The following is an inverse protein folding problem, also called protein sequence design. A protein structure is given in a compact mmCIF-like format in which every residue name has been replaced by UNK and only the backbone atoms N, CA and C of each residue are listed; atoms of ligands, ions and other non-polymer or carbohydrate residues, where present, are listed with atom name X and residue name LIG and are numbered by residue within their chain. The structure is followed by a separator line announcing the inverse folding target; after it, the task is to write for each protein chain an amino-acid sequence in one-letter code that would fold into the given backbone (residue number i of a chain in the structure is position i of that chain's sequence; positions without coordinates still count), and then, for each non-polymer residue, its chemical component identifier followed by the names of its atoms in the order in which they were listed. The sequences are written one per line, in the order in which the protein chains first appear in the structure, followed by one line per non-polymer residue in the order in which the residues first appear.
data_IF_644846008324
#
_entry.id   IF_644846008324
#
_cell.length_a   1.000
_cell.length_b   1.000
_cell.length_c   1.000
_cell.angle_alpha   90.00
_cell.angle_beta   90.00
_cell.angle_gamma   90.00
#
_symmetry.space_group_name_H-M   'P 1'
#
loop_
_entity.id
_entity.type
_entity.pdbx_description
1 polymer ?
#
# COMPACT_ATOMS: atom_id res chain seq x y z
N UNK A 1 -35.44 42.59 -6.07
CA UNK A 1 -33.72 42.44 -6.58
C UNK A 1 -32.91 42.51 -5.72
N UNK A 2 -32.40 41.60 -5.00
CA UNK A 2 -30.64 42.34 -4.40
C UNK A 2 -29.85 42.99 -5.28
N UNK A 3 -29.25 43.56 -5.47
CA UNK A 3 -27.85 43.87 -6.06
C UNK A 3 -26.90 43.56 -5.59
N UNK A 4 -26.03 42.66 -5.58
CA UNK A 4 -24.57 42.33 -5.35
C UNK A 4 -23.39 43.59 -5.56
N UNK A 5 -22.66 44.05 -4.43
CA UNK A 5 -21.82 44.73 -4.66
C UNK A 5 -20.48 44.17 -4.81
N UNK A 6 -19.71 45.47 -5.57
CA UNK A 6 -18.57 44.47 -6.66
C UNK A 6 -17.40 43.60 -5.53
N UNK A 7 -17.34 44.12 -4.09
CA UNK A 7 -16.32 43.68 -3.07
C UNK A 7 -17.35 42.03 -2.97
N UNK A 8 -18.28 41.79 -3.03
CA UNK A 8 -19.25 40.51 -2.81
C UNK A 8 -18.64 39.91 -3.80
N UNK A 9 -18.74 40.13 -5.12
CA UNK A 9 -18.46 39.65 -6.22
C UNK A 9 -17.01 39.12 -6.21
N UNK A 10 -16.22 40.17 -5.75
CA UNK A 10 -14.28 39.78 -5.44
C UNK A 10 -14.14 38.93 -4.76
N UNK A 11 -14.92 39.05 -3.83
CA UNK A 11 -15.27 37.51 -2.35
C UNK A 11 -15.05 36.08 -3.04
N UNK A 12 -16.29 36.18 -3.91
CA UNK A 12 -16.99 35.02 -4.44
C UNK A 12 -15.75 34.50 -5.47
N UNK A 13 -14.86 35.94 -6.15
CA UNK A 13 -13.96 35.27 -7.02
C UNK A 13 -12.63 34.38 -6.49
N UNK A 14 -12.59 35.54 -5.72
CA UNK A 14 -11.35 34.32 -4.25
C UNK A 14 -11.85 33.65 -4.03
N UNK A 15 -12.51 33.20 -3.62
CA UNK A 15 -13.28 31.51 -2.74
C UNK A 15 -13.41 30.63 -3.52
N UNK A 16 -13.45 30.91 -5.39
CA UNK A 16 -14.09 30.00 -6.40
C UNK A 16 -12.33 30.15 -6.76
N UNK A 17 -11.50 31.02 -7.08
CA UNK A 17 -10.15 30.23 -7.56
C UNK A 17 -8.94 29.80 -6.15
N UNK A 18 -9.69 30.07 -4.70
CA UNK A 18 -9.13 29.29 -3.90
C UNK A 18 -9.20 27.81 -3.78
N UNK A 19 -10.67 27.56 -4.36
CA UNK A 19 -10.70 25.85 -4.28
C UNK A 19 -10.76 25.49 -5.32
N UNK A 20 -10.34 26.38 -6.49
CA UNK A 20 -9.44 26.02 -7.67
C UNK A 20 -8.07 25.52 -7.62
N UNK A 21 -7.66 26.01 -6.89
CA UNK A 21 -5.78 26.23 -6.59
C UNK A 21 -5.34 25.20 -5.86
N UNK A 22 -6.30 24.00 -5.88
CA UNK A 22 -5.68 22.20 -5.40
C UNK A 22 -5.29 22.10 -6.48
N UNK A 23 -3.79 22.64 -6.97
CA UNK A 23 -2.84 22.36 -7.70
C UNK A 23 -2.56 20.77 -7.16
N UNK A 24 -2.76 19.56 -7.64
CA UNK A 24 -2.83 18.43 -7.86
C UNK A 24 -0.97 18.26 -8.33
N UNK A 25 -0.21 18.87 -7.06
CA UNK A 25 1.63 18.61 -7.32
C UNK A 25 1.41 16.82 -7.09
N UNK A 26 1.77 16.10 -8.60
CA UNK A 26 2.38 15.37 -8.25
C UNK A 26 3.76 15.34 -7.98
N UNK A 27 3.59 15.02 -6.55
CA UNK A 27 4.61 14.82 -5.54
C UNK A 27 4.99 13.29 -5.54
N UNK A 28 6.05 12.91 -6.32
CA UNK A 28 6.60 11.56 -6.49
C UNK A 28 6.68 11.11 -5.37
N UNK A 29 6.24 10.02 -4.93
CA UNK A 29 5.65 9.46 -3.74
C UNK A 29 6.42 7.91 -3.40
N UNK A 30 7.84 7.41 -4.27
CA UNK A 30 8.37 6.16 -4.35
C UNK A 30 8.63 5.35 -2.80
N UNK A 31 8.21 5.51 -1.65
CA UNK A 31 7.92 4.88 -0.84
C UNK A 31 6.66 4.50 -0.20
N UNK A 32 5.39 5.17 -0.91
CA UNK A 32 4.20 5.29 -0.61
C UNK A 32 3.85 3.53 -0.10
N UNK A 33 3.26 3.29 0.42
CA UNK A 33 2.08 2.22 0.73
C UNK A 33 0.31 2.70 0.78
N UNK A 34 0.06 1.47 -0.28
CA UNK A 34 -1.56 1.57 -0.41
C UNK A 34 -2.17 0.17 0.32
N UNK A 35 -2.41 0.06 1.54
CA UNK A 35 -3.37 -0.88 2.34
C UNK A 35 -4.70 -1.13 1.75
N UNK A 36 -4.84 -2.62 1.57
CA UNK A 36 -6.39 -2.72 1.12
C UNK A 36 -6.48 -3.55 2.76
N UNK A 37 -7.60 -2.95 3.46
CA UNK A 37 -7.44 -3.41 4.66
C UNK A 37 -9.31 -3.79 5.12
N UNK A 38 -9.52 -4.90 5.91
CA UNK A 38 -10.54 -5.56 6.42
C UNK A 38 -10.80 -5.35 7.62
N UNK A 39 -11.79 -4.72 8.19
CA UNK A 39 -11.78 -3.74 9.80
C UNK A 39 -13.03 -4.58 10.26
N UNK A 40 -12.65 -6.02 11.72
CA UNK A 40 -13.54 -6.07 12.17
C UNK A 40 -13.88 -7.66 11.95
N UNK A 41 -13.21 -8.43 11.26
CA UNK A 41 -13.40 -9.57 11.00
C UNK A 41 -13.50 -10.41 11.78
N UNK A 42 -14.52 -11.55 11.85
CA UNK A 42 -15.29 -11.95 13.04
C UNK A 42 -16.64 -11.46 13.19
N UNK A 43 -16.63 -10.07 13.41
CA UNK A 43 -17.85 -9.27 13.51
C UNK A 43 -18.91 -8.87 12.16
N UNK A 44 -18.73 -9.15 11.38
CA UNK A 44 -19.25 -9.05 10.54
C UNK A 44 -20.48 -10.51 9.67
N UNK A 45 -20.64 -10.37 8.96
CA UNK A 45 -21.95 -11.13 8.65
C UNK A 45 -21.01 -12.71 7.97
N UNK A 46 -21.45 -14.08 8.57
CA UNK A 46 -20.97 -15.36 8.86
C UNK A 46 -19.37 -15.07 8.89
N UNK A 47 -18.78 -14.24 10.00
CA UNK A 47 -17.60 -13.70 10.77
C UNK A 47 -16.57 -12.93 9.32
N UNK A 48 -16.87 -12.32 8.86
CA UNK A 48 -16.42 -11.56 7.91
C UNK A 48 -16.22 -9.96 8.32
N UNK A 49 -15.89 -9.13 7.71
CA UNK A 49 -15.34 -7.67 8.24
C UNK A 49 -16.39 -7.34 8.04
N UNK A 50 -16.68 -6.31 9.49
CA UNK A 50 -17.58 -5.08 9.20
C UNK A 50 -17.47 -3.94 8.37
N UNK A 51 -16.10 -3.67 8.17
CA UNK A 51 -15.64 -2.29 7.17
C UNK A 51 -14.77 -2.77 6.30
N UNK A 52 -13.80 -2.50 5.35
CA UNK A 52 -13.16 -2.09 4.31
C UNK A 52 -12.69 -0.89 4.00
N UNK A 53 -11.14 -1.05 4.60
CA UNK A 53 -10.19 0.66 4.46
C UNK A 53 -9.48 0.42 3.52
N UNK A 54 -9.86 1.35 2.39
CA UNK A 54 -8.53 1.90 2.18
C UNK A 54 -7.14 3.17 2.66
N UNK A 55 -6.15 2.50 3.08
CA UNK A 55 -5.44 2.71 3.93
C UNK A 55 -4.25 3.36 3.40
N UNK A 56 -3.49 5.04 3.45
CA UNK A 56 -2.39 5.35 2.64
C UNK A 56 -1.30 5.40 3.87
N UNK A 57 -0.20 5.50 3.35
CA UNK A 57 0.97 5.74 4.18
C UNK A 57 1.98 6.46 3.74
N UNK A 58 2.37 7.40 3.83
CA UNK A 58 3.64 8.23 2.82
C UNK A 58 5.09 7.56 2.92
N UNK A 59 5.26 6.64 3.57
CA UNK A 59 6.27 5.55 4.03
C UNK A 59 6.25 4.55 4.56
N UNK A 60 6.49 3.71 5.54
CA UNK A 60 6.63 2.29 5.93
C UNK A 60 5.46 2.07 6.78
N UNK A 61 4.63 1.03 6.22
CA UNK A 61 3.30 0.63 7.52
C UNK A 61 3.90 0.15 8.35
N UNK A 62 5.02 -0.54 8.78
CA UNK A 62 5.20 -1.28 10.27
C UNK A 62 6.43 -0.41 10.11
N UNK A 63 6.44 -0.83 11.23
CA UNK A 63 7.70 -0.26 12.35
C UNK A 63 9.31 -1.14 12.00
N UNK A 64 9.28 -2.50 12.00
CA UNK A 64 9.71 -3.57 11.91
C UNK A 64 10.68 -4.14 13.27
N UNK A 65 9.60 -3.57 14.14
CA UNK A 65 9.08 -3.85 15.62
C UNK A 65 8.23 -4.75 15.89
N UNK A 66 7.93 -5.77 15.81
CA UNK A 66 7.25 -6.96 16.06
C UNK A 66 5.84 -6.28 15.31
N UNK A 67 4.58 -6.02 15.70
CA UNK A 67 3.13 -5.84 15.44
C UNK A 67 2.86 -4.18 15.35
N UNK A 68 3.56 -3.55 15.20
CA UNK A 68 3.71 -1.79 15.17
C UNK A 68 3.37 -1.30 14.29
N UNK A 69 2.91 -0.33 13.81
CA UNK A 69 2.64 0.20 13.26
C UNK A 69 2.99 1.64 12.81
N UNK A 70 3.40 1.95 11.66
CA UNK A 70 3.15 3.71 11.98
C UNK A 70 1.79 4.40 11.60
N UNK A 71 1.34 5.58 11.75
CA UNK A 71 0.04 6.01 11.68
C UNK A 71 -0.19 6.81 10.23
N UNK A 72 -1.20 6.15 9.46
CA UNK A 72 -1.71 6.32 8.33
C UNK A 72 -1.83 7.75 8.32
N UNK A 73 -1.66 8.81 7.27
CA UNK A 73 -1.94 9.78 6.42
C UNK A 73 -3.07 10.14 6.23
N UNK A 74 -3.35 9.34 5.36
CA UNK A 74 -5.13 9.40 4.47
C UNK A 74 -5.66 7.93 4.87
N UNK A 75 -7.22 7.86 4.60
CA UNK A 75 -7.96 6.67 4.81
C UNK A 75 -9.11 6.60 4.55
N UNK A 76 -9.75 5.78 3.83
CA UNK A 76 -10.88 6.33 3.49
C UNK A 76 -11.70 4.56 3.28
N UNK A 77 -13.15 4.49 3.82
CA UNK A 77 -14.27 3.25 3.62
C UNK A 77 -14.65 3.40 2.28
N UNK A 78 -14.48 1.90 2.10
CA UNK A 78 -14.96 1.11 0.70
C UNK A 78 -16.05 0.26 0.90
N UNK A 79 -17.23 0.80 0.44
CA UNK A 79 -18.42 0.38 0.75
C UNK A 79 -18.58 -0.90 0.37
N UNK A 80 -19.49 -1.84 0.90
CA UNK A 80 -20.09 -3.23 0.19
C UNK A 80 -21.21 -2.97 -0.38
N UNK A 81 -20.96 -3.60 -1.78
CA UNK A 81 -21.67 -3.53 -3.08
C UNK A 81 -22.59 -4.43 -2.94
N UNK A 82 -22.29 -5.69 -2.29
CA UNK A 82 -23.01 -6.75 -2.38
C UNK A 82 -22.06 -8.24 -2.77
N UNK A 83 -20.59 -8.13 -3.16
CA UNK A 83 -19.71 -8.65 -3.09
C UNK A 83 -18.78 -8.22 -2.46
N UNK A 84 -17.80 -8.97 -2.30
CA UNK A 84 -16.29 -8.80 -1.17
C UNK A 84 -15.55 -7.70 -2.54
N UNK A 85 -15.15 -6.18 -1.89
CA UNK A 85 -14.57 -5.19 -3.22
C UNK A 85 -13.35 -5.50 -3.57
N UNK A 86 -12.36 -6.26 -3.39
CA UNK A 86 -11.09 -6.52 -3.17
C UNK A 86 -10.83 -7.19 -4.73
N UNK A 87 -12.02 -8.52 -4.69
CA UNK A 87 -12.24 -9.04 -6.02
C UNK A 87 -13.39 -8.65 -7.06
N UNK A 88 -13.50 -7.40 -7.05
CA UNK A 88 -14.70 -7.28 -7.76
C UNK A 88 -14.21 -6.89 -9.50
N UNK A 89 -14.87 -6.93 -10.05
CA UNK A 89 -14.69 -7.27 -11.81
C UNK A 89 -14.26 -5.82 -12.11
N UNK A 90 -13.53 -5.38 -12.82
CA UNK A 90 -13.60 -3.86 -13.14
C UNK A 90 -12.73 -3.31 -11.98
N UNK A 91 -12.50 -4.17 -10.97
CA UNK A 91 -11.54 -3.23 -9.86
C UNK A 91 -12.40 -2.54 -8.82
N UNK A 92 -11.61 -1.72 -7.94
CA UNK A 92 -12.16 -0.93 -7.42
C UNK A 92 -11.24 0.14 -6.60
N UNK A 93 -12.40 1.62 -6.87
CA UNK A 93 -12.04 3.11 -7.09
C UNK A 93 -12.10 3.20 -5.71
N UNK A 94 -11.41 4.23 -5.09
CA UNK A 94 -11.76 5.83 -3.81
C UNK A 94 -11.04 6.78 -3.87
N UNK A 95 -11.61 7.73 -3.45
CA UNK A 95 -10.89 9.33 -3.56
C UNK A 95 -10.54 9.02 -2.03
N UNK A 96 -9.41 9.60 -2.02
CA UNK A 96 -8.77 10.24 -1.08
C UNK A 96 -9.42 11.79 -0.13
N UNK A 97 -8.76 11.76 1.09
CA UNK A 97 -9.21 13.17 1.40
C UNK A 97 -8.80 14.24 0.98
N UNK A 98 -7.44 13.86 0.31
CA UNK A 98 -6.28 14.70 -0.35
C UNK A 98 -7.00 14.77 -2.06
N UNK A 99 -8.49 14.69 -2.36
CA UNK A 99 -8.73 14.08 -3.95
C UNK A 99 -7.74 13.15 -4.28
N UNK A 100 -6.76 12.54 -4.47
CA UNK A 100 -6.27 11.19 -5.17
C UNK A 100 -7.13 10.47 -5.25
N UNK A 101 -7.51 9.34 -6.50
CA UNK A 101 -8.47 8.44 -6.57
C UNK A 101 -7.38 7.47 -6.82
N UNK A 102 -7.48 6.35 -6.01
CA UNK A 102 -7.09 5.08 -5.74
C UNK A 102 -7.49 3.97 -6.97
N UNK A 103 -7.42 3.09 -7.28
CA UNK A 103 -8.07 2.03 -8.26
C UNK A 103 -6.68 0.88 -8.48
N UNK A 104 -7.59 -0.01 -7.56
CA UNK A 104 -7.10 -1.64 -7.60
C UNK A 104 -7.63 -2.59 -8.39
N UNK A 105 -7.00 -3.42 -8.90
CA UNK A 105 -7.52 -4.64 -9.38
C UNK A 105 -6.52 -5.75 -8.66
N UNK A 106 -7.20 -6.87 -8.67
CA UNK A 106 -6.29 -7.37 -7.50
C UNK A 106 -7.44 -8.83 -8.16
N UNK A 107 -6.58 -9.71 -8.22
CA UNK A 107 -7.08 -11.59 -8.17
C UNK A 107 -6.92 -11.96 -7.19
N UNK A 108 -7.77 -12.57 -6.47
CA UNK A 108 -8.05 -12.71 -5.03
C UNK A 108 -7.68 -14.57 -4.77
N UNK A 109 -7.51 -14.88 -5.84
CA UNK A 109 -7.09 -16.22 -5.80
C UNK A 109 -5.62 -16.72 -5.54
N UNK A 110 -5.17 -15.47 -4.81
CA UNK A 110 -3.43 -15.47 -5.15
C UNK A 110 -3.24 -15.16 -3.50
N UNK A 111 -2.68 -16.36 -3.27
CA UNK A 111 -2.27 -16.75 -1.56
C UNK A 111 -0.89 -15.67 -1.09
N UNK A 112 -0.68 -15.37 0.07
CA UNK A 112 0.26 -14.65 0.75
C UNK A 112 1.29 -15.43 0.57
N UNK A 113 2.36 -14.88 0.60
CA UNK A 113 2.81 -13.09 0.43
C UNK A 113 2.98 -13.22 -0.71
N UNK A 114 2.20 -13.35 -2.31
CA UNK A 114 2.61 -13.16 -3.34
C UNK A 114 1.84 -11.92 -4.42
N UNK A 115 2.34 -11.64 -5.18
CA UNK A 115 2.09 -10.23 -6.18
C UNK A 115 0.36 -11.15 -7.02
N UNK A 116 -0.43 -10.06 -6.33
CA UNK A 116 -1.62 -10.49 -6.19
C UNK A 116 -2.69 -9.64 -7.39
N UNK A 117 -1.55 -8.22 -8.01
CA UNK A 117 -2.61 -7.23 -8.77
C UNK A 117 -1.63 -5.78 -8.57
N UNK A 118 -2.24 -4.88 -9.22
CA UNK A 118 -1.71 -3.61 -8.89
C UNK A 118 -2.72 -2.31 -8.86
N UNK A 119 -2.09 -1.35 -8.31
CA UNK A 119 -2.67 0.01 -8.20
C UNK A 119 -2.68 1.03 -8.79
N UNK A 120 -3.22 1.90 -9.50
CA UNK A 120 -3.29 3.10 -9.90
C UNK A 120 -3.42 4.20 -9.03
N UNK A 121 -3.01 5.20 -9.09
CA UNK A 121 -3.80 6.58 -8.61
C UNK A 121 -3.62 7.79 -9.10
N UNK A 122 -4.31 9.01 -9.17
CA UNK A 122 -4.64 9.80 -9.89
C UNK A 122 -3.21 10.74 -10.61
N UNK A 123 -2.49 10.73 -9.46
CA UNK A 123 -1.07 11.48 -9.40
C UNK A 123 0.36 11.14 -9.63
N UNK A 124 -0.12 10.00 -9.68
CA UNK A 124 0.97 9.18 -10.74
C UNK A 124 0.55 7.95 -11.84
N UNK A 125 -0.30 7.96 -12.65
CA UNK A 125 -0.53 7.22 -13.19
C UNK A 125 0.06 5.96 -14.25
N UNK A 126 1.52 6.77 -14.43
CA UNK A 126 2.22 6.10 -15.31
C UNK A 126 3.67 5.07 -14.36
N UNK A 127 3.34 5.00 -12.68
CA UNK A 127 3.98 3.93 -12.32
C UNK A 127 2.87 3.43 -11.01
N UNK A 128 2.11 2.23 -11.57
CA UNK A 128 2.00 1.69 -10.61
C UNK A 128 2.22 0.76 -9.52
N UNK A 129 1.29 0.76 -8.27
CA UNK A 129 2.05 0.08 -7.09
C UNK A 129 1.15 -1.34 -7.72
N UNK A 130 2.67 -2.51 -6.86
CA UNK A 130 2.23 -3.44 -7.43
C UNK A 130 1.94 -3.94 -5.88
N UNK A 131 0.43 -4.94 -5.98
CA UNK A 131 0.10 -5.24 -4.58
C UNK A 131 0.14 -7.04 -4.45
N UNK A 132 0.33 -6.85 -3.05
CA UNK A 132 0.41 -7.95 -2.43
C UNK A 132 -0.81 -8.58 -2.11
N UNK A 133 -0.78 -9.94 -1.88
CA UNK A 133 -1.35 -10.58 -1.05
C UNK A 133 -0.81 -10.94 0.23
N UNK A 134 -1.22 -10.45 1.35
CA UNK A 134 -0.42 -10.54 2.86
C UNK A 134 -1.50 -9.74 3.78
N UNK A 135 -1.58 -11.10 4.74
CA UNK A 135 -2.37 -11.21 5.61
C UNK A 135 -1.90 -10.58 6.84
N UNK A 136 -1.72 -9.77 7.45
CA UNK A 136 -1.54 -9.24 8.58
C UNK A 136 -2.05 -8.40 9.64
N UNK A 137 -2.23 -9.15 10.89
CA UNK A 137 -2.77 -8.05 11.97
C UNK A 137 -2.29 -6.62 12.25
N UNK A 138 -3.68 -6.26 13.21
CA UNK A 138 -3.46 -4.99 13.64
C UNK A 138 -2.76 -4.09 13.30
N UNK A 139 -2.67 -3.64 11.77
CA UNK A 139 -2.60 -2.88 10.63
C UNK A 139 -2.74 -1.41 11.42
N UNK A 140 -4.28 -1.10 11.63
CA UNK A 140 -4.54 -0.13 12.37
C UNK A 140 -6.10 -0.28 13.56
N UNK A 141 -6.18 0.42 13.73
CA UNK A 141 -7.64 0.46 14.88
C UNK A 141 -8.42 2.17 14.44
N UNK A 142 -9.44 1.45 14.33
CA UNK A 142 -10.85 2.32 14.38
C UNK A 142 -10.88 2.79 15.07
N UNK A 143 -11.63 4.44 15.29
CA UNK A 143 -12.44 5.08 16.44
C UNK A 143 -13.61 4.19 17.15
N UNK A 144 -13.92 3.25 16.63
CA UNK A 144 -15.43 2.56 16.95
C UNK A 144 -14.52 1.64 17.87
N UNK A 145 -13.42 1.31 18.02
CA UNK A 145 -12.27 0.13 18.47
C UNK A 145 -12.05 -0.98 17.83
N UNK A 146 -12.49 -1.21 16.74
CA UNK A 146 -12.25 -2.76 15.57
C UNK A 146 -10.86 -2.30 15.14
N UNK A 147 -10.39 -3.44 14.70
CA UNK A 147 -9.00 -3.99 14.18
C UNK A 147 -9.14 -4.21 12.86
N UNK A 148 -8.47 -3.27 12.63
CA UNK A 148 -8.09 -3.56 10.44
C UNK A 148 -6.93 -4.64 10.52
N UNK A 149 -6.99 -5.54 10.01
CA UNK A 149 -6.13 -6.67 9.33
C UNK A 149 -5.81 -6.31 7.54
N UNK A 150 -4.89 -6.11 7.25
CA UNK A 150 -4.05 -5.86 5.85
C UNK A 150 -4.95 -7.66 5.14
N UNK A 151 -5.34 -6.98 4.16
CA UNK A 151 -5.74 -8.03 3.01
C UNK A 151 -4.68 -7.81 1.90
N UNK A 152 -4.27 -6.95 1.00
CA UNK A 152 -3.27 -6.72 0.32
C UNK A 152 -2.45 -5.18 0.41
N UNK A 153 -1.25 -5.62 0.16
CA UNK A 153 -0.28 -4.45 0.65
C UNK A 153 0.18 -3.97 -0.64
N UNK A 154 0.18 -2.69 -1.36
CA UNK A 154 0.46 -1.79 -2.82
C UNK A 154 1.74 -0.84 -2.43
N UNK A 155 2.83 -1.49 -3.27
CA UNK A 155 3.73 -0.13 -3.36
C UNK A 155 4.74 -0.39 -4.76
N UNK A 156 5.70 0.76 -4.76
CA UNK A 156 6.90 0.78 -5.48
C UNK A 156 7.92 -0.01 -5.38
N UNK A 157 8.45 -0.84 -3.95
CA UNK A 157 9.45 -1.36 -3.00
C UNK A 157 9.47 -2.84 -3.91
N UNK A 158 8.38 -3.65 -3.99
CA UNK A 158 8.45 -4.96 -4.76
C UNK A 158 8.39 -6.00 -3.72
N UNK A 159 7.69 -5.74 -2.57
CA UNK A 159 7.16 -6.87 -1.65
C UNK A 159 6.49 -6.74 -0.74
N UNK A 160 6.16 -7.30 -0.31
CA UNK A 160 4.76 -7.06 0.87
C UNK A 160 5.10 -6.26 2.16
N UNK A 161 6.29 -6.85 2.40
CA UNK A 161 7.14 -6.18 3.88
C UNK A 161 8.44 -5.58 3.38
N UNK A 162 8.10 -4.13 3.04
CA UNK A 162 9.14 -3.09 2.67
C UNK A 162 9.67 -2.69 3.81
N UNK A 163 9.80 -2.78 4.98
CA UNK A 163 10.32 -2.26 5.98
C UNK A 163 11.26 -3.17 6.39
N UNK A 164 11.33 -4.77 6.21
CA UNK A 164 12.34 -6.01 6.09
C UNK A 164 13.65 -5.54 5.58
N UNK A 165 14.66 -5.08 5.75
CA UNK A 165 15.75 -5.66 5.01
C UNK A 165 15.98 -6.51 4.25
N UNK A 166 16.58 -6.34 2.86
CA UNK A 166 16.76 -7.50 2.36
C UNK A 166 17.91 -8.13 2.87
N UNK A 167 17.89 -9.60 2.78
CA UNK A 167 18.42 -10.74 3.50
C UNK A 167 19.63 -10.92 2.76
N UNK A 168 20.83 -10.70 3.58
CA UNK A 168 22.04 -10.41 2.45
C UNK A 168 22.23 -11.51 1.60
N UNK A 169 23.05 -11.27 0.21
CA UNK A 169 23.25 -11.97 -0.66
C UNK A 169 23.53 -13.41 0.25
N UNK A 170 23.46 -14.05 -0.50
CA UNK A 170 24.32 -15.87 0.20
C UNK A 170 25.92 -15.48 -0.20
N UNK A 171 26.98 -15.63 1.04
CA UNK A 171 28.17 -15.52 0.51
C UNK A 171 28.33 -16.94 -0.57
N UNK A 172 29.52 -15.66 -1.31
CA UNK A 172 30.04 -16.83 -2.34
C UNK A 172 30.26 -18.40 -1.90
N UNK A 173 29.81 -19.50 -2.38
CA UNK A 173 30.73 -20.55 -2.12
C UNK A 173 32.08 -20.34 -1.83
N UNK A 174 32.60 -21.30 -0.73
CA UNK A 174 33.73 -21.39 -0.48
C UNK A 174 34.69 -21.73 -2.04
N UNK A 175 35.65 -21.25 -1.70
CA UNK A 175 36.58 -21.47 -2.75
C UNK A 175 37.45 -22.59 -2.99
N UNK A 176 37.32 -23.89 -4.03
CA UNK A 176 37.43 -25.45 -4.05
C UNK A 176 39.00 -25.58 -3.20
N UNK A 177 39.07 -26.14 -2.02
CA UNK A 177 40.47 -26.27 -1.23
C UNK A 177 41.35 -26.67 -2.57
N UNK A 178 42.88 -26.26 -2.92
CA UNK A 178 43.84 -26.19 -3.66
C UNK A 178 44.15 -27.86 -3.40
N UNK A 179 43.64 -28.66 -4.66
CA UNK A 179 44.37 -30.30 -5.12
C UNK A 179 45.83 -29.96 -4.47
N UNK A 180 45.81 -30.80 -3.33
CA UNK A 180 47.08 -31.30 -2.98
C UNK A 180 48.07 -32.10 -4.11
N UNK A 181 49.88 -31.60 -4.47
CA UNK A 181 50.22 -31.78 -5.96
C UNK A 181 50.21 -33.23 -5.67
N UNK A 182 50.43 -34.00 -7.02
CA UNK A 182 50.37 -35.46 -6.90
C UNK A 182 51.98 -36.27 -5.87
N UNK A 183 51.99 -37.13 -5.04
CA UNK A 183 52.96 -37.98 -4.05
C UNK A 183 54.16 -37.68 -5.16
N UNK A 184 54.14 -38.58 -6.24
CA UNK A 184 55.20 -38.89 -6.93
C UNK A 184 56.81 -37.88 -7.17
N UNK A 185 56.57 -36.56 -6.83
CA UNK A 185 57.69 -35.43 -7.25
C UNK A 185 58.72 -35.46 -6.02
N UNK A 186 58.25 -35.96 -4.80
CA UNK A 186 59.05 -36.04 -3.96
C UNK A 186 60.54 -36.91 -3.59
N UNK A 187 60.45 -37.99 -3.92
CA UNK A 187 61.56 -39.18 -3.91
C UNK A 187 62.95 -38.66 -4.93
N UNK A 188 63.13 -37.52 -5.95
CA UNK A 188 63.99 -37.56 -6.70
C UNK A 188 65.18 -36.74 -6.62
N UNK A 189 65.57 -36.58 -5.15
CA UNK A 189 66.77 -35.80 -4.48
C UNK A 189 67.43 -36.43 -3.54
#
# INVERSE_FOLDING_TARGET
MAAFKPSDILLLLLTTILSLLQLSSAQRTPNENLVLADCGIGLGVNGGSTSREMIYYPGDVWTGQGLQTNRPTMMVNVPWTGAYPWGQQGGVSARMPNGDVFTVHINPNIKDPMAAGDAWHLFEMNVPLKCYSYHYMWVYKLDDGKWCESAYVCNHRGTPTPHLKPAPAPAPAPAPNPIPPPICDVLNN
#
